data_IF_375763346469
#
_entry.id   IF_375763346469
#
_cell.length_a   1.000
_cell.length_b   1.000
_cell.length_c   1.000
_cell.angle_alpha   90.00
_cell.angle_beta   90.00
_cell.angle_gamma   90.00
#
_symmetry.space_group_name_H-M   'P 1'
#
loop_
_entity.id
_entity.type
_entity.pdbx_description
1 polymer ?
#
# COMPACT_ATOMS: atom_id res chain seq x y z
N UNK A 1 18.95 -9.03 1.64
CA UNK A 1 16.97 -8.71 1.30
C UNK A 1 16.68 -9.86 0.01
N UNK A 2 14.88 -10.12 0.64
CA UNK A 2 14.50 -10.81 -0.44
C UNK A 2 13.41 -10.09 -0.34
N UNK A 3 13.10 -10.07 -1.83
CA UNK A 3 11.96 -8.95 -2.35
C UNK A 3 10.80 -10.10 -3.13
N UNK A 4 9.76 -10.10 -2.73
CA UNK A 4 8.63 -10.91 -3.10
C UNK A 4 7.48 -10.28 -3.85
N UNK A 5 7.48 -10.81 -5.40
CA UNK A 5 6.24 -9.74 -5.82
C UNK A 5 5.04 -10.61 -6.11
N UNK A 6 3.89 -10.36 -5.76
CA UNK A 6 2.56 -11.07 -5.81
C UNK A 6 1.82 -10.23 -6.59
N UNK A 7 1.51 -10.97 -7.58
CA UNK A 7 1.15 -10.91 -8.93
C UNK A 7 -0.29 -11.61 -9.24
N UNK A 8 -1.62 -11.31 -9.75
CA UNK A 8 -2.72 -12.01 -9.81
C UNK A 8 -4.27 -10.78 -10.35
N UNK A 9 -4.94 -11.35 -11.17
CA UNK A 9 -6.11 -10.74 -11.67
C UNK A 9 -7.09 -10.11 -10.37
N UNK A 10 -8.31 -9.04 -10.32
CA UNK A 10 -8.72 -8.65 -9.76
C UNK A 10 -9.27 -9.91 -8.83
N UNK A 11 -9.87 -9.61 -7.97
CA UNK A 11 -10.88 -10.86 -6.50
C UNK A 11 -10.21 -12.29 -6.70
N UNK A 12 -8.33 -12.30 -7.13
CA UNK A 12 -7.81 -13.63 -7.11
C UNK A 12 -7.57 -13.89 -5.65
N UNK A 13 -7.20 -12.91 -4.64
CA UNK A 13 -6.84 -13.83 -3.23
C UNK A 13 -5.69 -13.01 -2.82
N UNK A 14 -4.81 -12.37 -3.94
CA UNK A 14 -3.49 -12.05 -3.82
C UNK A 14 -3.14 -11.53 -2.33
N UNK A 15 -4.42 -10.10 -1.83
CA UNK A 15 -3.68 -9.36 -0.95
C UNK A 15 -4.14 -10.71 0.55
N UNK A 16 -4.88 -11.39 0.47
CA UNK A 16 -4.79 -12.56 1.77
C UNK A 16 -3.51 -13.35 1.83
N UNK A 17 -3.08 -13.63 0.32
CA UNK A 17 -1.58 -14.53 0.31
C UNK A 17 -0.77 -13.49 0.49
N UNK A 18 -1.08 -12.37 0.05
CA UNK A 18 0.50 -11.65 0.68
C UNK A 18 0.57 -11.38 2.18
N UNK A 19 -0.62 -10.91 2.90
CA UNK A 19 -1.00 -10.85 4.20
C UNK A 19 -0.44 -12.32 5.19
N UNK A 20 -0.73 -13.42 4.65
CA UNK A 20 -0.45 -15.08 5.16
C UNK A 20 1.24 -14.86 5.14
N UNK A 21 1.33 -14.60 3.97
CA UNK A 21 3.03 -14.65 4.08
C UNK A 21 3.86 -14.19 5.64
N UNK A 22 3.21 -12.93 5.37
CA UNK A 22 3.67 -12.14 7.07
C UNK A 22 2.96 -12.19 8.41
N UNK A 23 2.22 -13.14 8.44
CA UNK A 23 1.25 -13.41 9.62
C UNK A 23 2.26 -13.92 11.08
N UNK A 24 3.67 -14.78 10.17
CA UNK A 24 4.65 -14.69 11.24
C UNK A 24 5.13 -13.98 12.09
N UNK A 25 5.40 -12.23 11.81
CA UNK A 25 5.92 -11.62 12.19
C UNK A 25 5.03 -10.85 13.21
N UNK A 26 5.59 -9.99 14.27
CA UNK A 26 5.55 -9.80 15.09
C UNK A 26 5.24 -7.93 14.61
N UNK A 27 5.61 -7.63 13.77
CA UNK A 27 6.13 -6.49 13.12
C UNK A 27 5.66 -5.88 12.12
N UNK A 28 4.82 -5.08 11.17
CA UNK A 28 4.98 -5.45 9.40
C UNK A 28 4.46 -4.35 9.04
N UNK A 29 5.20 -3.20 8.54
CA UNK A 29 4.84 -1.81 7.75
C UNK A 29 4.00 -2.30 6.63
N UNK A 30 3.02 -1.88 6.46
CA UNK A 30 1.81 -1.46 5.63
C UNK A 30 1.48 -0.19 4.76
N UNK A 31 2.38 -0.12 3.75
CA UNK A 31 2.34 1.00 2.86
C UNK A 31 0.80 0.76 1.91
N UNK A 32 -0.20 1.83 2.22
CA UNK A 32 -1.30 2.05 1.56
C UNK A 32 -0.88 3.53 0.39
N UNK A 33 -0.70 2.65 -1.15
CA UNK A 33 -0.37 3.86 -2.07
C UNK A 33 -1.24 3.94 -2.97
N UNK A 34 -2.40 3.96 -2.62
CA UNK A 34 -3.62 4.55 -3.53
C UNK A 34 -4.22 5.88 -3.05
N UNK A 35 -3.86 7.02 -3.42
CA UNK A 35 -4.27 7.77 -2.94
C UNK A 35 -5.67 8.63 -2.36
N UNK A 36 -5.78 9.18 -1.75
CA UNK A 36 -7.06 9.49 -1.07
C UNK A 36 -8.11 10.29 -1.88
N UNK A 37 -7.60 11.07 -2.94
CA UNK A 37 -8.17 11.62 -4.17
C UNK A 37 -8.84 10.83 -5.43
N UNK A 38 -8.79 9.75 -5.16
CA UNK A 38 -9.28 8.99 -5.85
C UNK A 38 -10.63 8.29 -5.35
N UNK A 39 -11.61 8.86 -6.21
CA UNK A 39 -13.29 8.31 -5.89
C UNK A 39 -13.42 7.16 -4.91
N UNK A 40 -14.09 6.87 -4.03
CA UNK A 40 -15.48 7.33 -3.64
C UNK A 40 -15.25 7.14 -2.07
N UNK A 41 -14.84 8.42 -1.07
CA UNK A 41 -14.32 7.96 -0.14
C UNK A 41 -14.83 7.62 1.16
N UNK A 42 -16.17 7.31 1.15
CA UNK A 42 -17.33 6.66 1.80
C UNK A 42 -17.09 5.27 1.58
N UNK A 43 -16.90 4.82 0.74
CA UNK A 43 -16.51 2.99 0.27
C UNK A 43 -15.06 2.96 0.17
N UNK A 44 -14.07 3.35 -0.08
CA UNK A 44 -12.86 3.64 0.15
C UNK A 44 -12.51 3.50 1.44
N UNK A 45 -12.87 4.35 2.43
CA UNK A 45 -12.41 4.31 3.77
C UNK A 45 -13.44 3.29 4.35
N UNK A 46 -14.51 2.91 4.34
CA UNK A 46 -15.02 1.60 4.58
C UNK A 46 -14.40 0.58 4.54
N UNK A 47 -13.31 0.60 3.06
CA UNK A 47 -12.64 -0.51 2.41
C UNK A 47 -11.50 -0.52 3.89
N UNK A 48 -10.94 0.22 3.61
CA UNK A 48 -9.80 0.62 4.38
C UNK A 48 -9.94 0.62 6.17
N UNK A 49 -11.11 0.84 6.61
CA UNK A 49 -11.16 0.74 7.98
C UNK A 49 -11.38 -1.30 8.01
N UNK A 50 -12.60 -1.67 7.05
CA UNK A 50 -13.27 -2.48 7.53
C UNK A 50 -11.11 -3.52 7.00
N UNK A 51 -10.94 -3.62 6.35
CA UNK A 51 -8.97 -4.13 6.16
C UNK A 51 -8.13 -3.95 7.47
N UNK A 52 -8.46 -2.43 7.94
CA UNK A 52 -7.61 -1.84 9.01
C UNK A 52 -8.06 -2.85 10.37
N UNK A 53 -9.25 -3.32 10.25
CA UNK A 53 -10.25 -3.75 11.78
C UNK A 53 -9.96 -5.30 11.17
N UNK A 54 -9.66 -6.27 9.97
CA UNK A 54 -8.85 -7.40 10.00
C UNK A 54 -7.81 -7.70 10.13
N UNK A 55 -6.58 -6.66 10.15
CA UNK A 55 -5.16 -6.52 10.28
C UNK A 55 -4.61 -7.53 11.77
N UNK A 56 -4.17 -8.15 11.70
CA UNK A 56 -3.05 -8.53 12.89
C UNK A 56 -2.80 -6.97 13.85
N UNK A 57 -2.70 -7.08 14.85
CA UNK A 57 -1.85 -6.21 15.54
C UNK A 57 -0.66 -5.97 15.41
N UNK A 58 0.01 -6.49 14.80
CA UNK A 58 1.04 -6.21 13.78
C UNK A 58 1.60 -5.28 12.72
N UNK A 59 0.37 -4.74 12.31
CA UNK A 59 0.56 -3.88 11.47
C UNK A 59 0.54 -2.62 10.87
N UNK A 60 1.42 -1.95 11.41
CA UNK A 60 2.14 -0.46 11.21
C UNK A 60 1.66 0.56 9.79
N UNK A 61 0.27 1.12 9.73
CA UNK A 61 -0.22 1.27 8.69
C UNK A 61 0.48 2.88 8.24
N UNK A 62 1.03 2.85 7.09
CA UNK A 62 1.55 4.09 6.43
C UNK A 62 1.09 4.68 5.37
N UNK A 63 0.09 5.91 5.09
CA UNK A 63 0.02 6.10 4.13
C UNK A 63 0.93 7.05 3.39
N UNK A 64 0.85 6.40 2.08
CA UNK A 64 1.84 7.00 1.00
C UNK A 64 1.05 7.69 -0.33
N UNK A 65 -0.34 7.17 -0.65
CA UNK A 65 -1.06 7.80 -1.74
C UNK A 65 -0.70 9.15 -2.20
N UNK A 66 -0.79 10.44 -1.14
CA UNK A 66 -1.24 11.43 -1.58
C UNK A 66 0.66 12.44 -2.04
N UNK A 67 1.60 11.55 -1.61
CA UNK A 67 3.15 12.11 -1.57
C UNK A 67 3.81 10.46 -2.02
N UNK A 68 3.44 9.81 -3.11
CA UNK A 68 3.94 8.52 -4.05
C UNK A 68 5.23 8.95 -3.93
N UNK A 69 6.31 9.99 -3.72
CA UNK A 69 7.61 9.90 -4.17
C UNK A 69 8.43 9.82 -2.99
N UNK A 70 7.46 9.34 -1.75
CA UNK A 70 8.00 9.24 -0.66
C UNK A 70 8.30 7.60 -0.23
N UNK A 71 7.42 6.97 -0.76
CA UNK A 71 7.87 5.33 -0.66
C UNK A 71 9.20 5.09 -0.39
N UNK A 72 10.19 5.29 -1.52
CA UNK A 72 11.49 4.91 -1.66
C UNK A 72 12.23 4.90 -0.28
N UNK A 73 12.32 6.11 0.39
CA UNK A 73 12.86 7.01 1.50
C UNK A 73 12.36 6.35 2.75
N UNK A 74 10.93 6.11 2.66
CA UNK A 74 10.32 5.33 3.75
C UNK A 74 10.72 3.60 4.11
N UNK A 75 10.85 3.39 2.77
CA UNK A 75 11.21 1.38 2.87
C UNK A 75 12.48 1.39 2.89
N UNK A 76 13.56 2.35 2.80
CA UNK A 76 14.91 2.45 3.48
C UNK A 76 15.03 2.38 4.48
N UNK A 77 14.30 3.19 5.57
CA UNK A 77 14.01 3.47 6.92
C UNK A 77 13.32 1.99 7.56
N UNK A 78 12.81 1.11 6.87
CA UNK A 78 11.84 0.47 7.92
C UNK A 78 12.56 -0.96 7.94
N UNK A 79 12.85 -1.58 9.22
CA UNK A 79 13.40 -2.28 9.70
C UNK A 79 13.06 -4.00 9.88
N UNK A 80 11.71 -3.95 9.59
CA UNK A 80 10.95 -5.03 10.14
C UNK A 80 10.45 -4.84 8.31
N UNK A 81 9.59 -6.50 8.05
CA UNK A 81 8.87 -6.80 6.73
C UNK A 81 8.06 -5.69 5.88
N UNK A 82 8.04 -5.22 5.02
CA UNK A 82 7.02 -4.55 4.04
C UNK A 82 6.28 -4.83 3.39
N UNK A 83 4.86 -4.98 3.68
CA UNK A 83 3.65 -5.03 2.35
C UNK A 83 3.59 -3.56 1.50
N UNK A 84 3.93 -3.91 0.31
CA UNK A 84 3.05 -2.17 -0.30
C UNK A 84 2.12 -2.94 -1.29
N UNK A 85 0.93 -1.94 -0.79
CA UNK A 85 -0.57 -2.34 -1.54
C UNK A 85 -0.83 -1.37 -2.68
N UNK A 86 -0.95 -0.95 -3.64
CA UNK A 86 -0.54 -1.65 -4.46
C UNK A 86 0.92 -1.22 -5.16
N UNK A 87 1.67 -1.57 -6.07
CA UNK A 87 2.74 -1.47 -6.54
C UNK A 87 2.08 -0.23 -8.19
N UNK A 88 0.94 -1.29 -8.67
CA UNK A 88 0.52 -0.65 -9.90
C UNK A 88 -0.55 0.69 -9.14
N UNK A 89 -1.31 0.64 -7.88
CA UNK A 89 -1.62 2.08 -7.46
C UNK A 89 -0.43 3.28 -7.05
N UNK A 90 0.71 2.56 -6.62
CA UNK A 90 1.90 3.61 -6.13
C UNK A 90 2.54 4.20 -8.05
N UNK A 91 2.15 3.47 -9.08
CA UNK A 91 3.40 4.01 -10.35
C UNK A 91 2.08 5.07 -10.89
N UNK A 92 0.50 4.43 -10.68
CA UNK A 92 -0.42 5.42 -11.26
C UNK A 92 -0.32 6.64 -10.50
N UNK A 93 -0.64 6.91 -9.52
CA UNK A 93 -0.41 8.19 -8.49
C UNK A 93 1.18 9.16 -8.80
N UNK A 94 1.94 8.01 -8.82
CA UNK A 94 3.20 8.92 -9.57
C UNK A 94 3.30 9.45 -11.27
N UNK A 95 2.38 8.89 -11.78
CA UNK A 95 1.81 9.31 -12.78
C UNK A 95 1.54 10.63 -12.64
N UNK A 96 0.31 10.61 -12.34
CA UNK A 96 -0.76 11.43 -12.05
C UNK A 96 -0.02 12.90 -11.84
N UNK A 97 0.86 12.76 -10.67
CA UNK A 97 1.20 13.75 -10.06
C UNK A 97 2.50 14.47 -10.56
N UNK A 98 3.12 13.63 -11.93
CA UNK A 98 3.92 13.91 -12.82
C UNK A 98 3.10 14.42 -14.28
N UNK A 99 1.88 14.46 -14.13
CA UNK A 99 0.97 15.15 -15.34
C UNK A 99 0.67 16.33 -14.79
N UNK A 100 0.68 16.70 -13.16
CA UNK A 100 0.00 17.69 -13.08
C UNK A 100 1.21 18.77 -12.80
N UNK A 101 2.34 18.38 -12.77
CA UNK A 101 3.77 19.02 -12.77
C UNK A 101 4.16 20.17 -14.32
N UNK A 102 3.53 18.79 -15.62
CA UNK A 102 4.04 19.22 -16.87
C UNK A 102 3.20 20.22 -17.76
N UNK A 103 2.01 21.02 -16.75
CA UNK A 103 1.46 22.06 -16.70
C UNK A 103 1.30 23.32 -15.43
N UNK A 104 2.36 23.40 -14.94
CA UNK A 104 2.90 24.42 -14.41
C UNK A 104 4.28 25.24 -14.53
#
# INVERSE_FOLDING_TARGET
>A
MSVVLVVGGTKSGKSHFSERLLAGYSRVGYFATAPSSWADEAKFQERIKAHRASRSASFDTVEVGDNPEDLPALLERFKYPALVDSVGTWISALYEKNLGRDFQ
#
